data_IF_671632998473
#
_entry.id   IF_671632998473
#
_cell.length_a   1.000
_cell.length_b   1.000
_cell.length_c   1.000
_cell.angle_alpha   90.00
_cell.angle_beta   90.00
_cell.angle_gamma   90.00
#
_symmetry.space_group_name_H-M   'P 1'
#
loop_
_entity.id
_entity.type
_entity.pdbx_description
1 polymer ?
#
# COMPACT_ATOMS: atom_id res chain seq x y z
N UNK A 1 -4.84 4.38 -23.76
CA UNK A 1 -5.31 3.74 -23.33
C UNK A 1 -6.61 3.40 -23.19
N UNK A 2 -7.30 2.68 -22.76
CA UNK A 2 -8.46 2.06 -21.91
C UNK A 2 -7.90 1.97 -20.90
N UNK A 3 -8.50 2.40 -19.45
CA UNK A 3 -8.30 1.80 -18.26
C UNK A 3 -9.32 1.85 -17.29
N UNK A 4 -9.31 0.53 -16.90
CA UNK A 4 -10.27 -0.34 -15.65
C UNK A 4 -9.49 0.18 -14.06
N UNK A 5 -10.84 0.50 -13.28
CA UNK A 5 -10.12 1.04 -11.89
C UNK A 5 -11.36 0.58 -10.99
N UNK A 6 -10.83 -0.88 -10.18
CA UNK A 6 -11.65 -1.32 -9.32
C UNK A 6 -11.34 0.24 -8.03
N UNK A 7 -12.10 -0.03 -7.51
CA UNK A 7 -12.66 1.22 -6.35
C UNK A 7 -12.17 2.55 -6.56
N UNK A 8 -12.61 3.43 -5.87
CA UNK A 8 -12.55 4.87 -5.72
C UNK A 8 -11.88 5.27 -4.41
N UNK A 9 -11.56 4.81 -4.16
CA UNK A 9 -10.99 5.28 -2.46
C UNK A 9 -10.05 6.30 -2.23
N UNK A 10 -9.12 6.29 -2.07
CA UNK A 10 -8.25 7.91 -1.76
C UNK A 10 -6.66 7.24 -2.94
N UNK A 11 -6.77 5.66 -2.80
CA UNK A 11 -5.45 5.59 -4.21
C UNK A 11 -6.36 5.23 -5.52
N UNK A 12 -7.29 4.34 -6.01
CA UNK A 12 -7.85 4.39 -6.89
C UNK A 12 -8.47 5.73 -7.38
N UNK A 13 -9.08 6.58 -6.94
CA UNK A 13 -9.66 7.94 -6.95
C UNK A 13 -8.24 8.58 -8.03
N UNK A 14 -7.22 8.50 -7.45
CA UNK A 14 -5.95 9.36 -7.40
C UNK A 14 -5.25 8.75 -8.73
N UNK A 15 -5.49 7.42 -9.22
CA UNK A 15 -4.82 6.71 -10.26
C UNK A 15 -6.27 7.35 -11.48
N UNK A 16 -7.54 6.96 -11.11
CA UNK A 16 -8.49 7.74 -12.21
C UNK A 16 -8.41 9.04 -12.21
N UNK A 17 -7.63 9.87 -11.10
CA UNK A 17 -7.76 11.41 -11.68
C UNK A 17 -6.38 11.39 -12.43
N UNK A 18 -5.22 10.23 -12.54
CA UNK A 18 -3.95 10.90 -13.04
C UNK A 18 -4.25 10.48 -14.44
N UNK A 19 -4.72 9.40 -14.72
CA UNK A 19 -5.29 8.51 -16.29
C UNK A 19 -6.38 9.84 -16.80
N UNK A 20 -7.17 10.30 -16.50
CA UNK A 20 -8.13 11.38 -16.70
C UNK A 20 -7.51 12.36 -17.67
N UNK A 21 -6.47 13.07 -16.19
CA UNK A 21 -5.52 14.10 -16.71
C UNK A 21 -4.86 13.70 -17.47
N UNK A 22 -3.97 12.72 -17.78
CA UNK A 22 -3.47 12.69 -19.00
C UNK A 22 -4.13 12.24 -20.54
N UNK A 23 -5.21 12.29 -20.41
CA UNK A 23 -6.20 12.06 -21.87
C UNK A 23 -6.80 10.72 -22.09
N UNK A 24 -6.76 9.94 -20.96
CA UNK A 24 -7.00 8.31 -21.14
C UNK A 24 -8.64 7.88 -20.77
N UNK A 25 -8.88 6.88 -21.66
CA UNK A 25 -10.32 6.97 -21.46
C UNK A 25 -10.25 5.70 -19.73
N UNK A 26 -11.20 6.01 -18.60
CA UNK A 26 -11.08 6.00 -17.28
C UNK A 26 -12.16 5.17 -17.29
N UNK A 27 -12.96 3.79 -16.88
CA UNK A 27 -13.82 2.93 -16.68
C UNK A 27 -13.65 2.54 -15.10
N UNK A 28 -14.48 2.53 -13.69
CA UNK A 28 -14.33 2.20 -12.76
C UNK A 28 -15.03 1.64 -12.54
N UNK A 29 -15.10 0.68 -11.13
CA UNK A 29 -16.49 -0.26 -10.51
C UNK A 29 -16.11 0.52 -8.83
N UNK A 30 -17.16 0.62 -8.42
CA UNK A 30 -17.29 1.53 -7.08
C UNK A 30 -18.68 0.72 -6.44
N UNK A 31 -18.77 0.53 -5.21
CA UNK A 31 -19.88 -0.28 -4.82
C UNK A 31 -21.14 0.78 -4.32
N UNK A 32 -20.00 2.50 -3.96
CA UNK A 32 -21.03 3.25 -3.87
C UNK A 32 -21.62 4.21 -4.91
N UNK A 33 -22.59 4.12 -5.38
CA UNK A 33 -22.94 4.61 -6.75
C UNK A 33 -23.02 6.16 -6.60
N UNK A 34 -23.42 6.88 -5.24
CA UNK A 34 -22.79 8.04 -5.01
C UNK A 34 -21.46 8.71 -5.33
N UNK A 35 -20.58 7.90 -4.79
CA UNK A 35 -18.93 8.02 -5.33
C UNK A 35 -18.92 7.76 -6.42
N UNK A 36 -19.06 6.98 -7.21
CA UNK A 36 -19.13 6.36 -8.41
C UNK A 36 -19.99 8.03 -9.38
N UNK A 37 -20.91 8.36 -9.50
CA UNK A 37 -21.35 9.57 -10.04
C UNK A 37 -20.51 10.94 -9.41
N UNK A 38 -20.12 11.24 -8.80
CA UNK A 38 -19.28 12.29 -7.98
C UNK A 38 -18.00 12.23 -8.61
N UNK A 39 -17.41 10.73 -8.59
CA UNK A 39 -16.46 10.99 -9.92
C UNK A 39 -16.80 11.00 -11.22
N UNK A 40 -17.27 10.46 -11.78
CA UNK A 40 -18.17 10.72 -13.16
C UNK A 40 -18.08 12.70 -13.51
N UNK A 41 -18.50 12.96 -12.38
CA UNK A 41 -18.75 14.67 -12.60
C UNK A 41 -17.48 15.41 -12.07
N UNK A 42 -16.61 15.15 -11.66
CA UNK A 42 -15.25 15.37 -11.71
C UNK A 42 -14.53 14.97 -12.59
N UNK A 43 -15.18 14.60 -13.78
CA UNK A 43 -13.81 13.70 -14.89
C UNK A 43 -13.34 12.91 -14.48
N UNK A 44 -12.82 12.48 -13.60
CA UNK A 44 -12.46 11.10 -13.33
C UNK A 44 -12.48 9.99 -13.94
N UNK A 45 -13.76 9.99 -14.34
CA UNK A 45 -14.09 8.32 -14.69
C UNK A 45 -15.43 8.56 -16.03
N UNK A 46 -15.26 8.25 -16.98
CA UNK A 46 -16.30 8.58 -18.06
C UNK A 46 -17.33 7.58 -17.91
N UNK A 47 -17.19 6.18 -17.14
CA UNK A 47 -18.11 5.04 -17.28
C UNK A 47 -17.62 4.34 -16.17
N UNK A 48 -18.97 3.48 -16.16
CA UNK A 48 -19.00 2.36 -14.82
C UNK A 48 -18.30 1.09 -15.22
N UNK A 49 -17.23 0.87 -15.01
CA UNK A 49 -17.00 -0.67 -15.62
C UNK A 49 -17.47 -2.05 -15.20
N UNK A 50 -17.67 -1.99 -16.79
CA UNK A 50 -18.96 -3.46 -16.76
C UNK A 50 -18.18 -4.01 -17.76
N UNK A 51 -18.80 -5.41 -17.82
CA UNK A 51 -18.10 -6.64 -18.69
C UNK A 51 -17.60 -6.41 -19.72
N UNK A 52 -18.80 -5.45 -20.36
CA UNK A 52 -18.22 -5.01 -22.17
C UNK A 52 -16.79 -4.22 -22.17
N UNK A 53 -16.84 -3.14 -20.79
CA UNK A 53 -15.81 -2.32 -20.89
C UNK A 53 -14.30 -3.12 -20.47
N UNK A 54 -14.43 -4.02 -19.28
CA UNK A 54 -13.32 -4.97 -18.85
C UNK A 54 -12.69 -5.66 -20.41
N UNK A 55 -13.33 -6.13 -21.23
CA UNK A 55 -12.73 -6.33 -22.37
C UNK A 55 -11.82 -5.57 -23.24
N UNK A 56 -12.52 -4.31 -22.92
CA UNK A 56 -11.65 -2.92 -23.55
C UNK A 56 -10.64 -2.98 -23.14
N UNK A 57 -10.19 -3.19 -21.72
CA UNK A 57 -9.28 -2.66 -20.77
C UNK A 57 -7.64 -2.83 -21.39
N UNK A 58 -6.69 -1.73 -21.82
CA UNK A 58 -5.59 -2.17 -22.16
C UNK A 58 -4.67 -1.84 -20.40
N UNK A 59 -4.99 -1.77 -19.08
CA UNK A 59 -4.43 -1.84 -17.74
C UNK A 59 -5.71 -1.83 -17.24
N UNK A 60 -6.25 -2.53 -16.07
CA UNK A 60 -6.62 -2.78 -14.97
C UNK A 60 -5.86 -2.50 -13.72
N UNK A 61 -6.66 -1.68 -12.90
CA UNK A 61 -6.14 -1.09 -11.81
C UNK A 61 -6.76 -1.56 -10.58
N UNK A 62 -6.45 -2.40 -9.34
CA UNK A 62 -7.04 -3.14 -8.47
C UNK A 62 -6.84 -2.19 -7.34
N UNK A 63 -7.68 -1.52 -6.82
CA UNK A 63 -7.44 -0.37 -5.90
C UNK A 63 -8.62 -0.28 -4.53
N UNK A 64 -8.47 -1.88 -3.98
CA UNK A 64 -9.60 -2.28 -2.57
C UNK A 64 -8.96 -3.11 -1.93
N UNK A 65 -9.35 -3.79 -0.83
CA UNK A 65 -8.84 -4.40 -0.08
C UNK A 65 -8.44 -6.10 -0.60
N UNK A 66 -7.20 -7.15 -0.30
CA UNK A 66 -7.12 -8.11 -0.59
C UNK A 66 -7.64 -8.73 -1.13
N UNK A 67 -8.69 -9.31 -0.34
CA UNK A 67 -10.02 -10.38 -0.40
C UNK A 67 -10.64 -9.87 -1.35
N UNK A 68 -11.18 -8.65 -1.66
CA UNK A 68 -11.90 -8.11 -2.37
C UNK A 68 -11.62 -8.04 -3.85
N UNK A 69 -10.28 -7.41 -4.17
CA UNK A 69 -9.55 -7.90 -5.58
C UNK A 69 -9.17 -9.05 -5.80
N UNK A 70 -8.94 -9.89 -4.97
CA UNK A 70 -8.92 -11.54 -5.70
C UNK A 70 -10.30 -12.23 -5.78
N UNK A 71 -11.20 -11.50 -5.16
CA UNK A 71 -12.88 -12.36 -5.41
C UNK A 71 -13.60 -11.56 -6.30
N UNK A 72 -13.27 -10.02 -6.59
CA UNK A 72 -13.70 -9.37 -8.22
C UNK A 72 -13.02 -10.16 -9.02
N UNK A 73 -11.20 -10.36 -9.12
CA UNK A 73 -10.50 -11.04 -10.61
C UNK A 73 -10.98 -12.34 -10.91
N UNK A 74 -11.56 -13.00 -10.02
CA UNK A 74 -11.88 -14.36 -10.29
C UNK A 74 -13.36 -14.21 -10.98
N UNK A 75 -14.27 -13.40 -10.12
CA UNK A 75 -15.51 -13.37 -11.17
C UNK A 75 -15.55 -12.66 -12.30
N UNK A 76 -14.44 -11.89 -12.70
CA UNK A 76 -14.32 -11.31 -14.31
C UNK A 76 -13.16 -11.71 -15.05
N UNK A 77 -12.35 -13.01 -14.57
CA UNK A 77 -11.10 -13.18 -14.72
C UNK A 77 -11.44 -13.20 -16.86
N UNK A 78 -13.24 -14.04 -16.53
CA UNK A 78 -12.83 -14.21 -18.55
C UNK A 78 -13.31 -13.67 -19.65
N UNK A 79 -13.75 -12.23 -18.89
CA UNK A 79 -13.63 -10.58 -19.76
C UNK A 79 -12.52 -9.95 -20.03
N UNK A 80 -11.11 -10.62 -19.05
CA UNK A 80 -10.31 -9.73 -19.42
C UNK A 80 -9.50 -9.86 -20.41
N UNK A 81 -9.06 -9.04 -21.68
CA UNK A 81 -8.24 -9.37 -22.54
C UNK A 81 -6.92 -10.25 -22.58
N UNK A 82 -6.92 -11.25 -22.91
CA UNK A 82 -5.08 -11.81 -22.68
C UNK A 82 -3.85 -10.74 -22.70
N UNK A 83 -4.37 -9.54 -24.06
CA UNK A 83 -3.60 -8.37 -24.04
C UNK A 83 -3.37 -7.35 -22.83
N UNK A 84 -4.52 -7.48 -21.85
CA UNK A 84 -4.50 -6.92 -20.88
C UNK A 84 -3.62 -6.93 -19.70
N UNK A 85 -2.95 -6.08 -18.76
CA UNK A 85 -2.25 -5.38 -17.71
C UNK A 85 -3.32 -5.48 -16.80
N UNK A 86 -2.91 -6.30 -15.56
CA UNK A 86 -3.61 -6.20 -14.58
C UNK A 86 -2.46 -5.87 -13.20
N UNK A 87 -2.82 -4.71 -12.64
CA UNK A 87 -1.89 -4.71 -11.36
C UNK A 87 -3.37 -4.38 -10.31
N UNK A 88 -2.55 -4.98 -9.15
CA UNK A 88 -3.24 -4.74 -7.43
C UNK A 88 -2.29 -3.86 -7.24
N UNK A 89 -3.05 -2.91 -5.96
CA UNK A 89 -2.36 -1.74 -5.45
C UNK A 89 -2.50 -1.89 -3.94
N UNK A 90 -2.25 -3.46 -3.43
CA UNK A 90 -2.66 -3.81 -1.86
C UNK A 90 -1.27 -3.43 -1.47
N UNK A 91 -2.02 -3.12 0.06
CA UNK A 91 -0.44 -3.25 1.09
C UNK A 91 0.18 -4.45 1.25
N UNK A 92 -0.20 -5.59 1.02
CA UNK A 92 0.60 -6.71 1.47
C UNK A 92 0.27 -7.73 -0.73
N UNK A 93 1.54 -8.27 -0.70
CA UNK A 93 1.75 -9.22 -1.85
C UNK A 93 1.32 -10.53 -1.70
N UNK A 94 1.98 -11.58 -0.73
CA UNK A 94 1.74 -12.97 -0.75
C UNK A 94 0.48 -13.30 -0.53
N UNK A 95 -0.66 -13.25 -0.15
CA UNK A 95 -1.77 -13.15 -0.02
C UNK A 95 -2.39 -12.84 -1.85
N UNK A 96 -2.26 -11.56 -1.95
CA UNK A 96 -2.91 -11.30 -3.37
C UNK A 96 -2.43 -12.07 -4.39
N UNK A 97 -1.07 -12.27 -4.45
CA UNK A 97 -0.40 -13.01 -5.69
C UNK A 97 -0.46 -13.77 -5.89
N UNK A 98 -0.71 -14.82 -4.27
CA UNK A 98 -1.28 -16.09 -4.54
C UNK A 98 -1.91 -16.53 -5.38
N UNK A 99 -3.26 -15.79 -4.96
CA UNK A 99 -4.70 -15.76 -5.55
C UNK A 99 -4.64 -15.70 -6.90
N UNK A 100 -4.35 -14.37 -7.31
CA UNK A 100 -4.14 -13.59 -8.61
C UNK A 100 -3.04 -14.58 -10.18
N UNK A 101 -1.98 -14.95 -9.31
CA UNK A 101 -0.92 -15.40 -10.48
C UNK A 101 -1.83 -16.53 -10.99
N UNK A 102 -2.52 -17.75 -10.70
CA UNK A 102 -2.84 -18.86 -11.13
C UNK A 102 -4.22 -18.55 -12.10
N UNK A 103 -5.33 -17.13 -11.82
CA UNK A 103 -5.60 -16.76 -12.23
C UNK A 103 -5.83 -16.10 -13.87
N UNK A 104 -4.46 -15.77 -13.52
CA UNK A 104 -3.80 -14.69 -14.79
C UNK A 104 -3.49 -15.93 -15.79
N UNK A 105 -2.40 -16.85 -15.45
CA UNK A 105 -2.59 -18.06 -16.10
C UNK A 105 -3.68 -18.65 -16.70
N UNK A 106 -4.34 -19.12 -16.11
CA UNK A 106 -5.53 -20.27 -16.21
C UNK A 106 -6.63 -19.14 -17.76
N UNK A 107 -6.60 -17.96 -17.34
CA UNK A 107 -7.22 -17.11 -18.37
C UNK A 107 -6.22 -16.19 -19.34
N UNK A 108 -5.36 -16.52 -19.41
CA UNK A 108 -3.81 -15.56 -20.10
C UNK A 108 -3.78 -14.15 -20.15
N UNK A 109 -4.24 -13.46 -19.47
CA UNK A 109 -3.84 -12.24 -19.54
C UNK A 109 -2.87 -12.06 -18.18
N UNK A 110 -2.10 -10.65 -18.12
CA UNK A 110 -0.72 -10.53 -17.32
C UNK A 110 -1.14 -9.76 -16.10
N UNK A 111 -0.60 -10.45 -14.78
CA UNK A 111 -1.05 -10.11 -13.75
C UNK A 111 0.37 -9.50 -12.78
N UNK A 112 0.30 -8.52 -12.50
CA UNK A 112 1.56 -8.22 -11.23
C UNK A 112 1.32 -7.40 -10.22
N UNK A 113 1.53 -8.10 -9.60
CA UNK A 113 1.30 -7.58 -7.99
C UNK A 113 2.50 -5.79 -7.95
N UNK A 114 1.85 -5.08 -7.08
CA UNK A 114 2.05 -3.87 -7.25
C UNK A 114 1.54 -3.14 -5.50
N UNK A 115 2.27 -2.08 -4.87
CA UNK A 115 2.45 -1.23 -3.89
C UNK A 115 2.40 0.08 -4.42
N UNK A 116 1.68 1.18 -4.48
CA UNK A 116 2.10 2.18 -4.73
C UNK A 116 2.71 3.15 -3.26
N UNK A 117 3.61 2.87 -2.80
CA UNK A 117 4.17 3.69 -1.45
C UNK A 117 3.78 4.65 -0.95
N UNK A 118 2.60 5.46 -1.69
CA UNK A 118 1.94 6.49 -1.29
C UNK A 118 0.46 6.28 -0.27
N UNK A 119 0.10 7.80 0.35
CA UNK A 119 -0.89 7.74 1.18
C UNK A 119 -1.00 9.15 1.70
N UNK A 120 -1.59 9.16 2.59
CA UNK A 120 -2.01 10.04 3.54
C UNK A 120 -3.12 9.89 4.56
N UNK A 121 -2.99 10.54 5.83
CA UNK A 121 -4.04 10.12 6.75
C UNK A 121 -5.31 10.17 6.27
N UNK A 122 -6.43 10.74 5.42
CA UNK A 122 -7.51 10.39 5.01
C UNK A 122 -7.39 9.66 4.01
N UNK A 123 -9.14 8.72 4.03
CA UNK A 123 -9.33 8.27 3.13
C UNK A 123 -11.06 8.55 2.23
N UNK A 124 -11.07 7.76 1.25
CA UNK A 124 -11.68 8.32 0.44
C UNK A 124 -11.82 9.10 -1.09
N UNK A 125 -12.74 9.24 -1.96
CA UNK A 125 -12.28 9.91 -3.40
C UNK A 125 -12.20 11.39 -3.50
N UNK A 126 -12.62 12.10 -2.22
CA UNK A 126 -12.85 13.35 -1.97
C UNK A 126 -11.08 14.16 -1.62
N UNK A 127 -10.11 12.84 -1.22
CA UNK A 127 -9.09 13.81 -0.83
C UNK A 127 -8.25 12.71 -1.82
N UNK A 128 -8.69 12.18 -3.14
CA UNK A 128 -7.48 11.78 -3.59
C UNK A 128 -7.21 12.70 -4.88
N UNK A 129 -5.81 12.81 -5.41
CA UNK A 129 -5.34 13.97 -6.25
C UNK A 129 -4.32 13.00 -7.49
N UNK A 130 -4.70 13.91 -8.37
CA UNK A 130 -3.19 13.28 -9.69
C UNK A 130 -2.46 12.91 -9.35
N UNK A 131 -1.58 13.99 -8.32
CA UNK A 131 -0.34 14.11 -8.41
C UNK A 131 -0.20 13.21 -7.05
N UNK A 132 -0.72 12.78 -6.54
CA UNK A 132 -0.67 11.30 -4.78
C UNK A 132 0.62 10.74 -5.01
N UNK A 133 1.40 10.07 -6.06
CA UNK A 133 2.15 9.32 -6.46
C UNK A 133 2.97 9.88 -7.28
N UNK A 134 2.91 11.09 -7.28
CA UNK A 134 4.82 11.99 -7.48
C UNK A 134 5.62 11.97 -6.73
N UNK A 135 6.97 11.36 -7.72
CA UNK A 135 8.01 10.72 -7.08
C UNK A 135 7.79 10.07 -5.78
N UNK A 136 6.72 9.48 -5.75
CA UNK A 136 6.73 7.72 -4.59
C UNK A 136 7.13 6.76 -5.50
N UNK A 137 8.24 5.71 -4.89
CA UNK A 137 8.24 4.37 -4.98
C UNK A 137 6.76 3.94 -5.85
N UNK A 138 6.92 2.95 -6.10
CA UNK A 138 5.93 1.49 -6.95
C UNK A 138 7.18 0.53 -6.55
N UNK A 139 6.25 -0.22 -5.55
CA UNK A 139 7.12 -1.70 -5.92
C UNK A 139 6.57 -2.68 -6.34
N UNK A 140 6.79 -3.61 -6.92
CA UNK A 140 6.28 -4.59 -8.56
C UNK A 140 6.81 -5.79 -7.46
N UNK A 141 5.75 -6.66 -8.18
CA UNK A 141 6.11 -8.31 -7.98
C UNK A 141 5.12 -9.12 -9.08
N UNK A 142 6.41 -9.13 -10.03
CA UNK A 142 6.18 -9.57 -11.43
C UNK A 142 6.03 -11.20 -11.16
N UNK A 143 5.50 -12.11 -12.03
CA UNK A 143 5.29 -13.18 -12.02
C UNK A 143 6.92 -13.73 -12.16
N UNK A 144 8.02 -13.38 -13.19
CA UNK A 144 9.09 -13.68 -13.68
C UNK A 144 9.81 -12.37 -13.09
N UNK A 145 10.93 -12.44 -12.79
CA UNK A 145 11.99 -11.51 -12.47
C UNK A 145 12.75 -11.05 -13.99
N UNK A 146 13.38 -11.83 -14.56
CA UNK A 146 13.96 -11.72 -15.66
C UNK A 146 13.09 -11.07 -17.38
N UNK A 147 12.17 -10.95 -16.52
CA UNK A 147 10.99 -10.34 -17.69
C UNK A 147 11.24 -8.92 -18.06
N UNK A 148 12.08 -8.66 -18.51
CA UNK A 148 12.43 -6.94 -19.23
C UNK A 148 11.30 -6.06 -19.78
N UNK A 149 11.40 -7.10 -20.48
CA UNK A 149 9.85 -6.56 -21.65
C UNK A 149 8.43 -6.28 -20.86
N UNK A 150 8.42 -6.99 -19.82
CA UNK A 150 7.17 -6.90 -19.12
C UNK A 150 7.55 -5.53 -18.21
N UNK A 151 8.68 -5.65 -17.32
CA UNK A 151 8.91 -4.36 -16.45
C UNK A 151 8.70 -3.03 -17.21
N UNK A 152 9.44 -3.14 -18.79
CA UNK A 152 9.35 -1.83 -19.41
C UNK A 152 7.64 -1.38 -19.31
N UNK A 153 6.75 -2.79 -19.99
CA UNK A 153 5.32 -2.11 -20.05
C UNK A 153 4.51 -1.42 -19.08
N UNK A 154 5.00 -2.45 -17.99
CA UNK A 154 4.34 -1.90 -16.58
C UNK A 154 4.67 -0.57 -16.62
N UNK A 155 6.00 -0.25 -16.57
CA UNK A 155 6.46 1.35 -16.29
C UNK A 155 6.08 2.39 -17.19
N UNK A 156 5.83 1.68 -18.52
CA UNK A 156 5.21 2.87 -19.04
C UNK A 156 3.24 2.92 -19.02
N UNK A 157 3.10 1.59 -18.96
CA UNK A 157 1.47 1.89 -18.00
C UNK A 157 1.28 2.78 -17.47
N UNK A 158 2.24 2.69 -16.15
CA UNK A 158 2.15 3.41 -14.85
C UNK A 158 3.08 5.37 -15.00
N UNK A 159 3.00 5.76 -16.38
CA UNK A 159 3.39 6.56 -16.31
C UNK A 159 3.05 8.06 -15.76
N UNK A 160 1.10 7.61 -16.23
CA UNK A 160 0.30 8.79 -15.57
C UNK A 160 0.57 9.09 -14.08
N UNK A 161 1.01 8.75 -13.54
CA UNK A 161 0.99 8.37 -11.98
C UNK A 161 2.49 9.30 -11.50
N UNK A 162 3.43 9.25 -12.61
CA UNK A 162 4.44 10.12 -12.02
C UNK A 162 5.47 9.63 -11.24
N UNK A 163 5.51 7.93 -10.97
CA UNK A 163 6.09 7.24 -9.62
C UNK A 163 7.75 7.83 -9.92
N UNK A 164 8.28 7.87 -8.85
CA UNK A 164 9.96 8.54 -9.26
C UNK A 164 11.08 7.32 -8.83
N UNK A 165 10.03 6.06 -8.55
CA UNK A 165 11.16 4.50 -8.37
C UNK A 165 10.42 3.85 -8.87
N UNK A 166 11.02 2.71 -8.92
CA UNK A 166 10.68 1.31 -9.23
C UNK A 166 11.90 -0.08 -8.70
N UNK A 167 10.90 -0.31 -7.60
CA UNK A 167 11.77 -1.64 -6.55
C UNK A 167 10.71 -3.17 -7.65
N UNK A 168 11.38 -3.84 -7.59
CA UNK A 168 11.56 -5.13 -7.91
C UNK A 168 11.85 -6.31 -7.10
N UNK A 169 10.32 -6.97 -6.64
CA UNK A 169 10.58 -8.04 -5.30
C UNK A 169 9.82 -9.11 -5.52
N UNK A 170 10.18 -10.34 -4.73
CA UNK A 170 9.39 -11.44 -4.40
C UNK A 170 7.81 -10.89 -3.62
N UNK A 171 7.12 -11.53 -3.94
CA UNK A 171 6.25 -11.59 -2.42
C UNK A 171 6.43 -11.36 -1.17
N UNK A 172 7.01 -12.58 -0.72
CA UNK A 172 7.73 -12.86 0.35
C UNK A 172 8.43 -11.71 1.11
N UNK A 173 9.31 -11.08 0.13
CA UNK A 173 10.52 -9.90 0.63
C UNK A 173 10.02 -8.99 0.38
N UNK A 174 8.67 -8.70 -0.07
CA UNK A 174 7.99 -7.45 0.44
C UNK A 174 7.92 -7.20 1.61
N UNK A 175 6.35 -8.77 1.66
CA UNK A 175 5.56 -8.49 2.82
C UNK A 175 6.70 -8.54 4.30
N UNK A 176 8.06 -8.82 4.36
CA UNK A 176 8.65 -9.35 5.44
C UNK A 176 9.44 -7.96 5.63
N UNK A 177 9.65 -6.89 4.34
CA UNK A 177 9.81 -5.78 4.54
C UNK A 177 9.03 -4.51 4.86
N UNK A 178 7.84 -4.81 4.57
CA UNK A 178 6.89 -4.17 4.99
C UNK A 178 6.29 -4.08 6.39
N UNK A 179 6.24 -5.10 7.17
CA UNK A 179 6.16 -5.63 8.09
C UNK A 179 7.12 -4.69 9.06
N UNK A 180 8.64 -4.34 8.67
CA UNK A 180 9.40 -3.05 9.56
C UNK A 180 8.85 -2.23 9.22
N UNK A 181 9.01 -1.64 7.87
CA UNK A 181 9.53 -0.55 7.33
C UNK A 181 7.71 0.43 7.63
N UNK A 182 6.88 -0.18 7.22
CA UNK A 182 5.50 0.16 7.55
C UNK A 182 4.67 -0.06 8.53
N UNK A 183 4.38 -1.59 8.93
CA UNK A 183 3.07 -2.23 10.09
C UNK A 183 3.67 -2.10 10.99
N UNK A 184 4.53 -2.35 11.66
CA UNK A 184 5.65 -2.14 13.20
C UNK A 184 5.66 -0.36 13.35
N UNK A 185 5.61 0.62 12.47
CA UNK A 185 5.88 1.95 12.87
C UNK A 185 3.98 2.56 13.28
N UNK A 186 2.93 1.60 12.66
CA UNK A 186 1.44 2.21 13.00
C UNK A 186 1.49 1.34 13.88
N UNK A 187 1.80 -0.12 14.42
CA UNK A 187 1.25 -0.06 15.57
C UNK A 187 1.65 0.62 16.97
N UNK A 188 3.22 0.89 16.52
CA UNK A 188 3.98 1.78 17.51
C UNK A 188 3.44 3.05 17.94
N UNK A 189 2.76 3.48 16.99
CA UNK A 189 2.39 4.91 17.00
C UNK A 189 0.94 4.95 17.59
N UNK A 190 -0.01 3.86 16.78
CA UNK A 190 -1.38 3.36 18.05
C UNK A 190 -1.23 2.67 19.12
N UNK A 191 -0.13 2.13 19.53
CA UNK A 191 -0.20 2.25 21.06
C UNK A 191 0.14 2.99 21.70
N UNK A 192 1.22 3.91 21.06
CA UNK A 192 2.44 5.28 21.93
C UNK A 192 0.41 6.10 22.22
N UNK A 193 0.14 6.52 21.71
CA UNK A 193 -0.93 7.40 22.01
C UNK A 193 -2.38 6.69 22.86
N UNK A 194 -2.41 5.48 22.85
CA UNK A 194 -3.02 4.58 24.08
C UNK A 194 -2.58 5.44 25.45
N UNK A 195 -1.25 6.06 25.80
CA UNK A 195 -1.00 6.56 27.38
C UNK A 195 -2.24 7.49 27.36
N UNK A 196 -2.61 7.25 29.57
CA UNK A 196 -3.12 8.46 29.90
C UNK A 196 -2.31 10.01 30.23
N UNK A 197 -1.35 9.82 30.07
CA UNK A 197 -0.71 10.96 30.00
C UNK A 197 -0.82 11.45 28.66
N UNK A 198 -1.40 11.18 27.54
CA UNK A 198 -1.34 11.55 26.03
C UNK A 198 -2.79 12.82 26.00
N UNK A 199 -3.16 12.28 27.14
CA UNK A 199 -3.95 13.96 27.11
C UNK A 199 -4.14 15.29 27.61
N UNK A 200 -2.88 15.21 28.39
CA UNK A 200 -2.29 16.32 28.86
C UNK A 200 -0.67 16.62 28.36
N UNK A 201 -0.42 16.04 26.83
CA UNK A 201 0.73 16.35 26.11
C UNK A 201 0.45 18.42 25.64
N UNK A 202 -0.56 18.82 25.26
CA UNK A 202 -0.39 20.19 24.66
C UNK A 202 0.34 21.01 25.34
N UNK A 203 1.00 21.82 24.88
CA UNK A 203 2.16 22.68 25.31
C UNK A 203 3.54 21.97 25.46
N UNK A 204 3.45 20.25 25.82
CA UNK A 204 4.61 19.83 26.41
C UNK A 204 5.47 18.98 24.78
N UNK A 205 4.49 18.97 23.76
CA UNK A 205 4.67 18.16 22.37
C UNK A 205 5.40 18.87 21.15
N UNK A 206 6.51 18.56 21.38
CA UNK A 206 7.56 18.53 19.91
C UNK A 206 7.51 17.47 18.74
N UNK A 207 8.51 17.96 17.54
CA UNK A 207 8.18 17.46 16.62
C UNK A 207 9.09 15.90 16.90
N UNK A 208 9.40 15.06 17.93
CA UNK A 208 9.28 13.53 18.19
C UNK A 208 8.20 12.89 18.18
N UNK A 209 7.37 13.56 19.14
CA UNK A 209 5.94 13.64 19.73
C UNK A 209 5.21 13.28 18.03
N UNK A 210 5.08 14.14 17.18
CA UNK A 210 4.46 14.48 16.00
C UNK A 210 4.49 13.83 14.94
N UNK A 211 6.35 13.50 14.74
CA UNK A 211 6.46 12.26 13.71
C UNK A 211 6.23 11.17 14.49
N UNK A 212 6.24 10.50 15.52
CA UNK A 212 6.07 9.20 15.93
C UNK A 212 4.13 8.99 16.11
N UNK A 213 3.46 10.25 16.44
CA UNK A 213 2.08 9.91 16.39
C UNK A 213 1.57 10.26 14.90
N UNK A 214 2.13 10.81 13.72
CA UNK A 214 1.98 11.14 12.84
C UNK A 214 0.39 9.94 12.04
N UNK A 215 1.21 8.73 12.01
CA UNK A 215 0.53 7.59 11.52
C UNK A 215 -0.18 6.67 12.54
N UNK A 216 -0.54 7.46 13.48
CA UNK A 216 -1.79 6.52 14.88
C UNK A 216 -3.06 7.43 14.20
N UNK A 217 -3.14 7.47 13.43
CA UNK A 217 -4.70 8.22 12.45
C UNK A 217 -4.71 6.83 11.26
N UNK A 218 -5.39 5.81 11.71
CA UNK A 218 -5.62 5.14 10.61
C UNK A 218 -6.77 4.40 10.58
N UNK A 219 -7.13 3.51 9.51
CA UNK A 219 -8.36 3.32 9.20
C UNK A 219 -8.61 1.65 10.00
N UNK A 220 -8.55 1.82 10.95
CA UNK A 220 -9.11 0.46 11.81
C UNK A 220 -9.48 -0.72 11.45
N UNK A 221 -10.22 -1.01 10.31
CA UNK A 221 -10.70 -2.07 9.34
C UNK A 221 -9.86 -2.64 8.55
N UNK A 222 -9.38 -1.84 7.56
CA UNK A 222 -8.28 -1.90 6.88
C UNK A 222 -7.24 -2.15 7.00
N UNK A 223 -6.47 -1.70 8.11
CA UNK A 223 -5.53 -2.32 9.29
C UNK A 223 -5.49 -3.64 9.97
N UNK A 224 -6.39 -4.13 10.49
CA UNK A 224 -6.37 -5.42 10.64
C UNK A 224 -6.51 -6.52 9.70
N UNK A 225 -7.10 -5.76 8.12
CA UNK A 225 -6.91 -6.87 7.31
C UNK A 225 -5.65 -6.98 7.06
N UNK A 226 -4.81 -5.79 7.15
CA UNK A 226 -3.78 -6.32 6.56
C UNK A 226 -2.86 -6.56 7.18
N UNK A 227 -2.47 -6.07 8.94
CA UNK A 227 -2.09 -7.28 9.45
C UNK A 227 -2.34 -8.81 9.98
N UNK A 228 -3.28 -9.15 9.61
CA UNK A 228 -3.89 -10.35 9.48
C UNK A 228 -2.94 -11.07 8.32
N UNK A 229 -3.08 -10.64 7.26
CA UNK A 229 -2.67 -10.86 5.97
C UNK A 229 -0.88 -11.17 5.95
N UNK A 230 0.03 -10.70 6.92
CA UNK A 230 1.02 -10.49 6.96
C UNK A 230 1.78 -10.81 8.53
N UNK A 231 0.66 -11.63 9.27
CA UNK A 231 1.11 -11.86 10.62
C UNK A 231 2.27 -12.54 11.18
N UNK A 232 2.67 -13.27 10.20
CA UNK A 232 3.90 -13.94 10.61
C UNK A 232 4.95 -13.26 10.37
N UNK A 233 5.37 -12.55 9.31
CA UNK A 233 6.25 -11.22 9.48
C UNK A 233 5.84 -10.46 10.79
N UNK A 234 4.73 -10.09 10.95
CA UNK A 234 4.41 -8.94 11.38
C UNK A 234 4.53 -9.53 13.19
N UNK A 235 4.52 -10.59 13.51
CA UNK A 235 4.62 -10.98 15.35
C UNK A 235 5.98 -10.93 14.95
N UNK A 236 7.16 -11.48 14.07
CA UNK A 236 8.89 -11.51 14.27
C UNK A 236 8.80 -10.06 14.68
N UNK A 237 8.59 -9.47 13.51
CA UNK A 237 9.13 -7.90 14.33
C UNK A 237 8.76 -7.12 15.32
N UNK A 238 7.11 -7.87 16.16
CA UNK A 238 6.66 -7.46 16.85
C UNK A 238 7.30 -7.87 18.47
N UNK A 239 7.63 -9.38 18.69
CA UNK A 239 8.23 -9.98 19.31
C UNK A 239 9.97 -9.11 19.42
N UNK A 240 10.61 -9.00 18.34
CA UNK A 240 11.75 -8.47 18.26
C UNK A 240 11.91 -6.87 18.92
N UNK A 241 10.56 -6.14 18.83
CA UNK A 241 10.71 -4.64 19.23
C UNK A 241 10.10 -4.97 20.53
N UNK A 242 9.23 -5.71 21.46
CA UNK A 242 8.92 -5.77 22.51
C UNK A 242 10.28 -6.23 23.66
N UNK A 243 11.64 -7.29 23.07
CA UNK A 243 12.38 -7.67 23.64
C UNK A 243 13.44 -6.43 23.84
N UNK A 244 13.55 -5.67 22.45
CA UNK A 244 14.13 -4.56 22.73
C UNK A 244 14.19 -3.11 23.96
N UNK A 245 12.53 -2.85 24.12
CA UNK A 245 11.79 -2.50 24.91
C UNK A 245 11.59 -2.81 25.93
N UNK A 246 11.75 -4.35 26.47
CA UNK A 246 11.96 -5.22 27.70
C UNK A 246 13.33 -4.66 28.39
N UNK A 247 14.32 -4.38 27.36
CA UNK A 247 15.87 -4.39 27.85
C UNK A 247 15.97 -2.97 28.64
N UNK A 248 15.54 -1.75 27.75
CA UNK A 248 15.44 -0.55 27.95
C UNK A 248 14.86 -0.49 29.51
N UNK A 249 13.37 -0.93 30.06
CA UNK A 249 12.54 -0.99 30.69
C UNK A 249 13.05 -1.67 32.20
N UNK A 250 14.20 -2.69 31.47
CA UNK A 250 14.69 -3.80 33.01
C UNK A 250 15.72 -2.54 33.60
N UNK A 251 16.96 -2.38 32.69
CA UNK A 251 18.26 -1.04 32.94
C UNK A 251 17.38 0.02 33.79
N UNK A 252 16.14 0.55 32.92
CA UNK A 252 15.59 2.05 34.14
C UNK A 252 14.94 1.34 35.47
N UNK A 253 14.97 0.14 35.33
CA UNK A 253 14.01 -0.34 36.89
C UNK A 253 15.37 -0.57 37.89
N UNK A 254 16.64 -0.78 37.07
CA UNK A 254 17.94 -1.50 37.73
C UNK A 254 18.49 0.38 38.37
N UNK A 255 18.12 0.75 37.52
CA UNK A 255 19.07 2.19 37.36
C UNK A 255 20.35 1.90 37.08
N UNK A 256 20.51 1.13 36.40
CA UNK A 256 21.79 1.34 35.05
C UNK A 256 22.28 1.79 34.24
N UNK A 257 22.83 2.95 34.51
CA UNK A 257 23.40 4.00 33.74
C UNK A 257 24.17 3.16 32.63
N UNK A 258 25.03 2.69 32.76
CA UNK A 258 26.26 1.58 32.29
C UNK A 258 25.12 0.69 31.22
N UNK A 259 24.59 -0.02 31.51
CA UNK A 259 23.41 -0.84 30.61
C UNK A 259 22.68 0.28 29.56
N UNK A 260 21.96 1.40 30.28
CA UNK A 260 21.18 2.23 29.04
C UNK A 260 22.19 2.62 28.28
N UNK A 261 22.70 3.71 28.73
CA UNK A 261 24.67 3.85 27.88
C UNK A 261 24.79 3.25 26.41
N UNK A 262 24.99 1.97 26.91
CA UNK A 262 25.36 0.48 25.89
C UNK A 262 24.37 0.46 24.89
N UNK A 263 22.69 0.55 25.42
CA UNK A 263 21.69 0.10 24.22
C UNK A 263 21.23 1.48 23.40
N UNK A 264 21.75 2.50 24.13
CA UNK A 264 21.61 3.81 22.95
C UNK A 264 22.66 3.49 22.14
N UNK A 265 23.61 3.31 22.14
CA UNK A 265 24.93 3.28 21.10
C UNK A 265 24.61 2.42 20.42
N UNK A 266 24.34 1.11 20.97
CA UNK A 266 23.52 -0.02 19.52
C UNK A 266 22.58 0.82 18.73
N UNK A 267 21.39 0.89 19.11
CA UNK A 267 21.11 2.03 18.35
C UNK A 267 20.97 3.04 17.45
N UNK A 268 21.95 3.92 18.04
CA UNK A 268 22.67 4.82 17.04
C UNK A 268 23.31 4.09 15.73
N UNK A 269 24.07 3.30 16.07
CA UNK A 269 25.55 2.86 15.39
C UNK A 269 24.14 2.11 14.44
N UNK A 270 23.16 1.41 14.77
CA UNK A 270 22.73 0.74 13.93
C UNK A 270 22.12 1.73 13.04
N UNK A 271 21.66 2.51 13.51
CA UNK A 271 21.29 3.93 12.16
C UNK A 271 22.04 4.34 11.58
N UNK A 272 23.35 4.04 11.70
CA UNK A 272 24.22 4.73 11.08
C UNK A 272 25.04 4.06 9.62
N UNK A 273 24.85 2.67 10.29
CA UNK A 273 24.99 1.54 9.26
C UNK A 273 23.80 1.11 8.17
N UNK A 274 22.49 1.45 8.81
CA UNK A 274 21.13 1.50 7.79
C UNK A 274 21.32 2.90 6.49
N UNK A 275 21.28 4.49 7.40
CA UNK A 275 21.01 5.76 6.85
C UNK A 275 22.38 6.65 6.60
N UNK A 276 23.04 6.04 6.53
CA UNK A 276 24.60 6.86 7.34
C UNK A 276 25.13 6.88 5.69
#
# INVERSE_FOLDING_TARGET
MTVGILGLGLIGGSLARAYALAGHTVFAAERDESMLAFAQLAGAVQEPLTADHIEQCDLILLAVYPDACASWLAENARHISKNALVIDCCGVKEEICSRCFPLAEEYGFTFVGGHPMAGTQFSGFKHSSASLFADAPMVLVPPRFDDIELLDRVKKALAPCGFGSFSVTTAKDHDRIIAFTSQIPHIISNAFIKSPTATGHQGFSAGSYKDLTRVAWLNPRMWAELFLDNREFLMGELDTLLAALGAYRDALAAGDEDTLTALLTEGKERKEQVDG
#
